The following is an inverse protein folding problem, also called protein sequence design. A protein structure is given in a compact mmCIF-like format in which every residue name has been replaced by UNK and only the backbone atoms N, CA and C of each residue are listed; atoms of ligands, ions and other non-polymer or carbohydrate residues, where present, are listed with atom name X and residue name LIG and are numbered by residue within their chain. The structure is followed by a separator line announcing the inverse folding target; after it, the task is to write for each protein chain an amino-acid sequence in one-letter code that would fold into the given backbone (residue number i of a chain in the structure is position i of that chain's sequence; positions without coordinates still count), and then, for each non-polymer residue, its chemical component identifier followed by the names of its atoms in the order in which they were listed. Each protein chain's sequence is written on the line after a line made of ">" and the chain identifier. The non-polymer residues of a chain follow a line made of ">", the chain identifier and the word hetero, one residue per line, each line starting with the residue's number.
data_IF_887853208123
#
_entry.id   IF_887853208123
#
_cell.length_a   1.000
_cell.length_b   1.000
_cell.length_c   1.000
_cell.angle_alpha   90.00
_cell.angle_beta   90.00
_cell.angle_gamma   90.00
#
_symmetry.space_group_name_H-M   'P 1'
#
loop_
_entity.id
_entity.type
_entity.pdbx_description
1 polymer ?
#
# COMPACT_ATOMS: atom_id res chain seq x y z
N UNK A 1 -2.06 44.52 51.72
CA UNK A 1 -3.36 43.67 51.84
C UNK A 1 -2.73 42.47 51.79
N UNK A 2 -2.69 41.69 52.92
CA UNK A 2 -1.89 40.15 52.78
C UNK A 2 -3.64 39.53 52.95
N UNK A 3 -2.97 38.26 51.90
CA UNK A 3 -3.62 36.96 51.75
C UNK A 3 -3.92 36.45 52.44
N UNK A 4 -4.93 35.63 53.77
CA UNK A 4 -5.14 35.39 54.67
C UNK A 4 -4.55 33.56 54.09
N UNK A 5 -4.14 32.61 55.08
CA UNK A 5 -3.37 31.60 54.89
C UNK A 5 -4.86 30.61 54.20
N UNK A 6 -6.27 30.76 54.51
CA UNK A 6 -7.14 29.79 53.68
C UNK A 6 -7.51 30.56 52.34
N UNK A 7 -7.16 31.05 52.20
CA UNK A 7 -7.14 31.73 50.52
C UNK A 7 -6.22 31.35 49.98
N UNK A 8 -5.21 31.58 50.27
CA UNK A 8 -3.30 30.69 49.72
C UNK A 8 -3.64 29.36 49.49
N UNK A 9 -3.88 28.58 50.80
CA UNK A 9 -4.45 27.35 50.59
C UNK A 9 -5.35 26.55 49.31
N UNK A 10 -6.56 27.40 49.80
CA UNK A 10 -7.64 27.37 48.15
C UNK A 10 -7.13 27.54 46.99
N UNK A 11 -5.66 28.66 46.69
CA UNK A 11 -5.84 29.14 45.52
C UNK A 11 -4.51 27.48 44.82
N UNK A 12 -3.59 27.30 45.97
CA UNK A 12 -2.86 26.10 45.67
C UNK A 12 -3.74 24.73 45.23
N UNK A 13 -4.63 24.56 45.71
CA UNK A 13 -5.64 23.54 45.80
C UNK A 13 -6.25 23.60 44.28
N UNK A 14 -6.59 24.49 44.09
CA UNK A 14 -7.33 25.09 42.14
C UNK A 14 -6.24 24.71 41.27
N UNK A 15 -4.47 25.38 41.95
CA UNK A 15 -3.97 25.38 40.44
C UNK A 15 -3.56 23.81 40.39
N UNK A 16 -3.24 22.63 41.35
CA UNK A 16 -3.03 21.55 41.65
C UNK A 16 -3.91 20.66 40.66
N UNK A 17 -5.55 21.04 40.92
CA UNK A 17 -6.56 20.39 40.70
C UNK A 17 -6.46 20.88 38.92
N UNK A 18 -6.64 21.91 38.90
CA UNK A 18 -5.93 22.59 37.32
C UNK A 18 -5.05 21.32 36.35
N UNK A 19 -3.71 21.29 37.02
CA UNK A 19 -2.75 20.54 36.22
C UNK A 19 -2.41 19.43 36.43
N UNK A 20 -4.04 18.96 37.22
CA UNK A 20 -3.71 17.51 36.95
C UNK A 20 -4.70 17.23 35.66
N UNK A 21 -5.85 17.62 35.92
CA UNK A 21 -7.12 18.14 34.92
C UNK A 21 -6.52 18.06 33.71
N UNK A 22 -5.46 19.08 33.22
CA UNK A 22 -4.77 19.27 32.43
C UNK A 22 -3.88 17.85 31.65
N UNK A 23 -3.08 17.20 32.63
CA UNK A 23 -2.17 16.34 32.44
C UNK A 23 -3.31 14.99 32.02
N UNK A 24 -4.50 14.76 32.89
CA UNK A 24 -5.47 13.73 32.33
C UNK A 24 -6.16 13.90 31.11
N UNK A 25 -6.11 15.06 30.49
CA UNK A 25 -6.68 15.48 29.31
C UNK A 25 -5.64 14.89 27.97
N UNK A 26 -4.68 15.42 28.03
CA UNK A 26 -2.98 15.32 27.51
C UNK A 26 -2.90 13.72 27.53
N UNK A 27 -2.94 13.17 28.37
CA UNK A 27 -2.84 11.53 28.49
C UNK A 27 -4.12 10.77 27.78
N UNK A 28 -5.05 11.49 27.49
CA UNK A 28 -6.50 10.69 27.31
C UNK A 28 -6.34 11.34 25.71
N UNK A 29 -5.92 12.22 25.43
CA UNK A 29 -6.16 12.85 24.01
C UNK A 29 -4.71 12.20 23.08
N UNK A 30 -3.54 11.80 24.09
CA UNK A 30 -2.67 11.04 23.52
C UNK A 30 -2.62 9.58 22.97
N UNK A 31 -3.51 8.63 24.12
CA UNK A 31 -3.74 7.92 24.22
C UNK A 31 -4.93 7.25 22.18
N UNK A 32 -6.10 8.29 22.80
CA UNK A 32 -6.80 8.32 21.58
C UNK A 32 -6.37 8.04 20.08
N UNK A 33 -5.68 9.07 20.04
CA UNK A 33 -4.53 9.28 18.85
C UNK A 33 -3.65 8.14 18.21
N UNK A 34 -3.65 7.54 19.53
CA UNK A 34 -2.76 5.97 19.13
C UNK A 34 -3.53 4.86 18.53
N UNK A 35 -4.60 5.06 19.23
CA UNK A 35 -6.03 3.69 17.97
C UNK A 35 -6.14 3.99 17.45
N UNK A 36 -6.41 5.20 16.75
CA UNK A 36 -6.76 5.90 15.36
C UNK A 36 -5.61 5.23 14.61
N UNK A 37 -4.52 5.47 14.78
CA UNK A 37 -3.42 5.49 13.88
C UNK A 37 -3.62 3.71 13.86
N UNK A 38 -3.80 2.89 14.98
CA UNK A 38 -3.38 1.20 15.20
C UNK A 38 -4.44 1.45 14.26
N UNK A 39 -5.81 1.36 13.56
CA UNK A 39 -6.73 1.29 12.77
C UNK A 39 -6.85 1.73 11.51
N UNK A 40 -6.20 2.74 11.25
CA UNK A 40 -5.73 3.36 9.99
C UNK A 40 -4.71 2.37 9.66
N UNK A 41 -3.71 2.49 10.15
CA UNK A 41 -2.73 1.34 9.64
C UNK A 41 -3.11 0.00 9.37
N UNK A 42 -4.39 -0.66 10.42
CA UNK A 42 -4.76 -1.86 9.96
C UNK A 42 -5.72 -1.65 8.23
N UNK A 43 -6.11 -0.63 8.20
CA UNK A 43 -7.03 -0.23 7.22
C UNK A 43 -6.16 -0.47 5.67
N UNK A 44 -4.93 0.16 5.82
CA UNK A 44 -4.03 0.81 4.98
C UNK A 44 -3.48 -1.01 4.69
N UNK A 45 -3.21 -1.69 5.81
CA UNK A 45 -2.71 -3.11 5.85
C UNK A 45 -3.49 -4.41 4.44
N UNK A 46 -4.71 -3.77 4.96
CA UNK A 46 -5.76 -4.22 3.73
C UNK A 46 -6.04 -4.14 2.08
N UNK A 47 -4.92 -2.99 1.76
CA UNK A 47 -4.97 -2.36 0.61
C UNK A 47 -3.62 -3.49 -0.64
N UNK A 48 -2.79 -4.10 0.49
CA UNK A 48 -1.74 -4.73 0.14
C UNK A 48 -2.28 -6.00 -0.33
N UNK A 49 -2.80 -6.56 -1.43
CA UNK A 49 -3.42 -7.91 -1.71
C UNK A 49 -1.76 -8.79 -2.16
N UNK A 50 -0.70 -8.58 -2.22
CA UNK A 50 0.72 -9.21 -2.16
C UNK A 50 0.91 -9.85 -0.72
N UNK A 51 0.74 -8.85 -0.04
CA UNK A 51 0.86 -9.10 1.19
C UNK A 51 0.13 -9.98 2.15
N UNK A 52 -1.47 -9.79 1.58
CA UNK A 52 -2.55 -10.57 2.53
C UNK A 52 -2.49 -11.86 1.38
N UNK A 53 -2.10 -12.15 0.06
CA UNK A 53 -1.61 -13.89 -0.46
C UNK A 53 -0.48 -14.06 0.27
N UNK A 54 0.97 -13.46 -0.01
CA UNK A 54 1.81 -14.25 1.08
C UNK A 54 1.60 -14.83 2.11
N UNK A 55 0.79 -13.88 3.33
CA UNK A 55 0.61 -14.75 4.82
C UNK A 55 -0.31 -15.73 4.61
N UNK A 56 -1.14 -16.03 3.18
CA UNK A 56 -1.37 -17.52 3.36
C UNK A 56 -0.59 -18.83 3.20
N UNK A 57 0.70 -18.17 2.51
CA UNK A 57 1.86 -18.61 2.48
C UNK A 57 2.81 -18.79 3.26
N UNK A 58 2.61 -18.12 4.42
CA UNK A 58 3.39 -18.44 5.79
C UNK A 58 4.53 -17.59 5.46
N UNK A 59 4.50 -16.58 4.08
CA UNK A 59 5.54 -15.61 4.06
C UNK A 59 5.16 -13.92 4.89
N UNK A 60 5.79 -13.40 4.97
CA UNK A 60 6.03 -11.94 5.51
C UNK A 60 6.64 -11.02 4.79
N UNK A 61 5.73 -10.08 4.18
CA UNK A 61 6.19 -8.58 3.61
C UNK A 61 7.45 -8.25 3.88
N UNK A 62 8.32 -7.95 3.25
CA UNK A 62 9.59 -7.39 4.18
C UNK A 62 9.29 -5.53 4.47
N UNK A 63 10.22 -5.32 5.89
CA UNK A 63 9.82 -4.11 5.95
C UNK A 63 10.49 -3.03 5.33
N UNK A 64 11.54 -3.19 4.36
CA UNK A 64 12.09 -2.83 3.31
C UNK A 64 11.17 -2.19 2.23
N UNK A 65 10.09 -2.87 1.82
CA UNK A 65 8.94 -2.87 0.77
C UNK A 65 8.93 -1.36 0.39
N UNK A 66 8.62 -1.09 1.34
CA UNK A 66 8.10 0.67 1.17
C UNK A 66 9.06 1.52 0.91
N UNK A 67 10.49 1.19 1.02
CA UNK A 67 11.60 2.30 0.55
C UNK A 67 11.83 2.07 -0.98
N UNK A 68 11.68 0.43 -1.40
CA UNK A 68 12.33 0.03 -2.50
C UNK A 68 11.27 0.24 -3.63
N UNK A 69 9.43 0.14 -3.49
CA UNK A 69 8.83 0.33 -4.24
C UNK A 69 8.65 1.60 -4.51
N UNK A 70 9.11 2.84 -3.51
CA UNK A 70 9.32 4.07 -4.02
C UNK A 70 10.03 4.66 -4.62
N UNK A 71 11.35 3.92 -4.62
CA UNK A 71 12.39 3.63 -5.50
C UNK A 71 12.35 3.59 -6.54
N UNK A 72 11.55 2.50 -6.95
CA UNK A 72 11.32 1.93 -8.18
C UNK A 72 9.99 3.04 -9.23
N UNK A 73 9.25 3.74 -8.40
CA UNK A 73 8.57 4.50 -9.12
C UNK A 73 9.01 5.93 -9.27
N UNK A 74 10.32 6.06 -8.71
CA UNK A 74 11.24 7.24 -9.16
C UNK A 74 12.01 7.10 -10.71
N UNK A 75 11.98 5.83 -10.82
CA UNK A 75 12.73 5.10 -11.97
C UNK A 75 11.81 5.29 -13.33
N UNK A 76 10.81 4.15 -13.08
CA UNK A 76 9.56 4.06 -13.53
C UNK A 76 8.14 4.72 -12.94
N UNK A 77 8.15 5.92 -13.30
CA UNK A 77 7.21 6.79 -12.88
C UNK A 77 5.79 6.80 -13.71
N UNK A 78 5.43 5.70 -14.52
CA UNK A 78 4.40 5.42 -15.31
C UNK A 78 3.83 3.72 -15.60
N UNK A 79 2.73 3.60 -15.48
CA UNK A 79 2.25 2.67 -15.95
C UNK A 79 3.12 2.46 -17.49
N UNK A 80 4.04 1.06 -17.86
CA UNK A 80 4.37 0.97 -18.57
C UNK A 80 3.90 0.79 -19.84
N UNK A 81 2.91 0.32 -19.98
CA UNK A 81 1.75 0.17 -20.94
C UNK A 81 1.26 1.50 -21.41
N UNK A 82 0.51 2.42 -20.74
CA UNK A 82 -0.38 3.46 -20.75
C UNK A 82 0.07 4.79 -20.91
N UNK A 83 1.35 4.66 -19.93
CA UNK A 83 1.89 5.73 -19.48
C UNK A 83 1.54 6.82 -18.45
N UNK A 84 -0.03 6.61 -18.20
CA UNK A 84 -0.54 6.76 -16.26
C UNK A 84 0.30 7.28 -15.29
N UNK A 85 0.16 8.42 -14.93
CA UNK A 85 1.26 8.79 -13.51
C UNK A 85 0.17 8.80 -12.44
N UNK A 86 -0.89 8.69 -12.32
CA UNK A 86 -1.73 9.41 -11.50
C UNK A 86 -1.91 8.41 -10.01
N UNK A 87 -2.43 8.12 -8.84
CA UNK A 87 -2.57 7.93 -7.83
C UNK A 87 -3.02 6.28 -7.88
N UNK A 88 -3.55 5.88 -8.74
CA UNK A 88 -4.13 4.32 -8.36
C UNK A 88 -2.96 3.38 -9.62
N UNK A 89 -1.30 3.97 -9.47
CA UNK A 89 -0.08 3.51 -10.20
C UNK A 89 0.45 2.63 -8.83
N UNK A 90 0.40 1.69 -8.84
CA UNK A 90 1.04 0.44 -8.24
C UNK A 90 2.33 -0.28 -9.07
N UNK A 91 3.44 -0.77 -7.92
CA UNK A 91 4.92 -1.72 -8.40
C UNK A 91 3.80 -2.99 -8.43
N UNK A 92 4.45 -3.62 -8.99
CA UNK A 92 3.97 -5.57 -9.87
C UNK A 92 5.21 -5.80 -9.47
N UNK A 93 5.18 -7.09 -8.96
CA UNK A 93 6.58 -8.00 -8.85
C UNK A 93 5.78 -8.65 -10.28
N UNK A 94 7.21 -9.55 -10.74
CA UNK A 94 6.79 -9.71 -11.74
C UNK A 94 6.79 -11.30 -11.70
N UNK A 95 7.27 -11.94 -10.77
CA UNK A 95 7.70 -12.89 -9.78
C UNK A 95 7.02 -12.87 -8.55
N UNK A 96 6.23 -13.17 -8.23
CA UNK A 96 5.30 -13.04 -6.91
C UNK A 96 6.24 -13.56 -5.57
N UNK A 97 5.94 -12.54 -4.71
CA UNK A 97 7.30 -12.84 -3.41
C UNK A 97 6.78 -14.28 -2.61
N UNK A 98 5.74 -14.18 -2.49
CA UNK A 98 5.03 -15.42 -1.84
C UNK A 98 5.50 -16.89 -2.42
N UNK A 99 5.82 -16.82 -3.70
CA UNK A 99 6.38 -17.65 -4.72
C UNK A 99 7.99 -17.86 -4.69
N UNK A 100 8.24 -16.93 -4.54
CA UNK A 100 9.73 -16.12 -4.99
C UNK A 100 10.43 -15.35 -3.94
N UNK A 101 10.38 -15.34 -2.39
CA UNK A 101 10.71 -14.59 -1.22
C UNK A 101 12.35 -13.41 -1.44
N UNK A 102 13.11 -14.51 -2.30
CA UNK A 102 14.79 -13.96 -2.57
C UNK A 102 14.42 -13.00 -3.42
N UNK A 103 13.34 -12.72 -4.43
CA UNK A 103 12.91 -11.76 -5.34
C UNK A 103 12.34 -10.60 -5.13
N UNK A 104 11.34 -10.24 -3.44
CA UNK A 104 10.63 -9.40 -3.42
C UNK A 104 11.41 -7.69 -3.58
N UNK A 105 12.45 -7.83 -3.47
CA UNK A 105 13.26 -6.16 -2.91
C UNK A 105 13.97 -5.81 -4.13
N UNK A 106 14.28 -7.36 -5.27
CA UNK A 106 15.35 -7.17 -6.87
C UNK A 106 14.64 -6.36 -7.71
N UNK A 107 14.76 -5.07 -8.01
CA UNK A 107 14.59 -3.96 -8.60
C UNK A 107 14.32 -4.73 -10.26
N UNK A 108 14.94 -5.85 -10.34
CA UNK A 108 14.60 -6.63 -11.82
C UNK A 108 13.10 -7.21 -11.78
N UNK A 109 12.89 -7.26 -10.80
CA UNK A 109 11.77 -8.28 -10.27
C UNK A 109 10.32 -7.34 -10.37
N UNK A 110 10.41 -5.84 -10.45
CA UNK A 110 9.68 -4.91 -10.37
C UNK A 110 9.09 -4.30 -11.49
N UNK A 111 8.03 -4.17 -11.71
CA UNK A 111 7.37 -3.06 -13.11
C UNK A 111 5.93 -2.17 -12.42
N UNK A 112 5.97 -1.36 -13.19
CA UNK A 112 4.67 -0.31 -12.85
C UNK A 112 3.48 -0.04 -13.32
N UNK A 113 2.53 -0.87 -12.55
CA UNK A 113 1.64 -1.04 -13.91
C UNK A 113 0.45 0.01 -13.19
N UNK A 114 -0.84 -0.03 -13.58
CA UNK A 114 -1.63 1.02 -13.23
C UNK A 114 -2.89 0.14 -13.31
N UNK A 115 -4.32 0.30 -11.77
CA UNK A 115 -5.40 -0.09 -11.85
C UNK A 115 -6.60 1.01 -11.64
N UNK A 116 -6.27 1.68 -12.78
CA UNK A 116 -7.26 2.69 -13.18
C UNK A 116 -8.47 2.27 -13.88
N UNK A 117 -9.71 2.71 -13.97
CA UNK A 117 -10.48 2.33 -14.08
C UNK A 117 -10.68 2.78 -16.04
N UNK A 118 -10.90 1.67 -16.51
CA UNK A 118 -10.88 1.10 -17.70
C UNK A 118 -9.25 1.19 -18.48
N UNK A 119 -8.30 1.24 -17.68
CA UNK A 119 -6.97 0.95 -17.64
C UNK A 119 -6.42 0.23 -16.65
N UNK A 120 -7.35 -1.30 -16.03
CA UNK A 120 -6.43 -2.25 -15.42
C UNK A 120 -5.58 -3.25 -15.65
N UNK A 121 -4.62 -2.30 -15.97
CA UNK A 121 -3.18 -3.09 -16.36
C UNK A 121 -2.64 -4.24 -15.53
N UNK A 122 -2.30 -3.51 -14.53
CA UNK A 122 -2.25 -4.14 -13.29
C UNK A 122 -2.97 -5.81 -13.19
N UNK A 123 -4.28 -6.19 -13.14
CA UNK A 123 -5.32 -7.12 -13.01
C UNK A 123 -5.01 -7.89 -14.71
N UNK A 124 -4.88 -7.11 -15.22
CA UNK A 124 -5.11 -8.06 -16.67
C UNK A 124 -3.98 -8.67 -17.21
N UNK A 125 -2.38 -7.76 -17.15
CA UNK A 125 -1.39 -7.86 -17.62
C UNK A 125 -0.41 -8.23 -16.73
N UNK A 126 -0.41 -8.48 -15.45
CA UNK A 126 0.28 -8.91 -14.05
C UNK A 126 -0.34 -9.81 -13.92
N UNK A 127 -1.72 -9.97 -13.69
CA UNK A 127 -2.06 -10.95 -13.10
C UNK A 127 -2.91 -11.86 -13.93
N UNK A 128 -2.79 -11.79 -15.20
CA UNK A 128 -3.64 -12.34 -16.25
C UNK A 128 -4.89 -12.61 -15.54
N UNK A 129 -5.67 -11.89 -15.39
CA UNK A 129 -7.28 -11.46 -15.14
C UNK A 129 -7.53 -12.23 -13.59
N UNK A 130 -6.54 -12.74 -12.66
CA UNK A 130 -6.79 -13.32 -11.00
C UNK A 130 -5.87 -13.04 -10.64
N UNK A 131 -6.13 -12.59 -9.52
CA UNK A 131 -4.95 -11.68 -8.27
C UNK A 131 -3.88 -13.20 -8.02
N UNK A 132 -4.25 -14.04 -7.93
CA UNK A 132 -3.70 -15.36 -7.39
C UNK A 132 -2.55 -16.01 -8.68
N UNK A 133 -3.14 -15.21 -9.62
CA UNK A 133 -1.37 -15.36 -10.83
C UNK A 133 -0.91 -14.75 -11.08
N UNK A 134 0.00 -14.73 -12.61
CA UNK A 134 1.36 -13.95 -12.28
C UNK A 134 2.34 -13.96 -13.50
N UNK A 135 2.49 -13.16 -14.41
CA UNK A 135 3.10 -13.13 -15.73
C UNK A 135 4.56 -12.62 -15.87
N UNK A 136 5.57 -14.19 -15.67
CA UNK A 136 6.80 -13.90 -15.98
C UNK A 136 7.29 -12.74 -17.39
N UNK A 137 6.18 -12.83 -18.28
CA UNK A 137 6.37 -12.09 -19.42
C UNK A 137 5.93 -10.91 -19.90
N UNK A 138 5.62 -10.02 -18.60
CA UNK A 138 4.51 -9.22 -18.36
C UNK A 138 5.49 -7.62 -19.08
N UNK A 139 7.04 -7.81 -19.32
CA UNK A 139 7.67 -6.64 -20.15
C UNK A 139 7.28 -6.90 -21.30
N UNK A 140 7.10 -8.35 -22.21
CA UNK A 140 7.17 -8.01 -23.51
C UNK A 140 5.59 -7.76 -23.77
N UNK A 141 5.16 -8.32 -23.28
CA UNK A 141 3.70 -8.05 -23.05
C UNK A 141 3.28 -6.47 -23.14
N UNK A 142 3.45 -5.59 -21.83
CA UNK A 142 3.44 -4.51 -21.82
C UNK A 142 4.20 -3.81 -22.99
N UNK A 143 5.17 -4.23 -24.46
CA UNK A 143 5.17 -3.52 -25.44
C UNK A 143 3.92 -4.01 -26.30
N UNK A 144 3.56 -4.89 -26.58
CA UNK A 144 2.01 -5.86 -27.17
C UNK A 144 1.08 -5.02 -26.89
N UNK A 145 1.04 -4.81 -25.44
CA UNK A 145 -0.24 -4.23 -24.66
C UNK A 145 -0.24 -2.60 -24.92
N UNK A 146 0.67 -2.08 -26.09
CA UNK A 146 0.96 -0.46 -25.70
C UNK A 146 -0.37 0.37 -26.09
N UNK A 147 -0.97 1.04 -24.95
CA UNK A 147 -1.72 1.78 -25.38
C UNK A 147 -3.40 1.28 -25.46
N UNK A 148 -2.95 -0.14 -25.49
CA UNK A 148 -4.56 -0.75 -25.50
C UNK A 148 -5.09 -0.56 -24.04
N UNK A 149 -6.65 -0.45 -24.46
CA UNK A 149 -7.50 0.10 -23.24
C UNK A 149 -7.47 -1.60 -22.49
N UNK A 150 -8.41 -1.78 -21.68
CA UNK A 150 -9.14 -2.98 -20.72
C UNK A 150 -9.75 -3.77 -21.79
N UNK A 151 -10.90 -2.76 -22.26
CA UNK A 151 -11.91 -3.46 -23.37
C UNK A 151 -11.05 -4.21 -24.71
N UNK A 152 -9.90 -3.61 -24.90
CA UNK A 152 -8.81 -4.15 -26.69
C UNK A 152 -7.96 -5.37 -26.16
N UNK A 153 -8.02 -5.05 -24.46
CA UNK A 153 -6.68 -6.56 -24.37
C UNK A 153 -7.51 -7.83 -23.86
N UNK A 154 -9.12 -7.22 -23.25
CA UNK A 154 -10.10 -8.25 -22.96
C UNK A 154 -10.40 -8.85 -23.90
N UNK A 155 -10.50 -8.15 -25.65
CA UNK A 155 -10.87 -8.82 -26.75
C UNK A 155 -9.63 -9.33 -27.94
N UNK A 156 -8.54 -9.85 -27.56
CA UNK A 156 -7.34 -10.31 -28.15
C UNK A 156 -6.91 -11.48 -27.67
N UNK A 157 -7.22 -12.16 -28.74
CA UNK A 157 -6.44 -13.65 -28.62
C UNK A 157 -5.37 -13.78 -28.05
N UNK A 158 -4.08 -13.61 -27.95
CA UNK A 158 -2.96 -13.62 -27.71
C UNK A 158 -3.48 -13.23 -25.94
N UNK A 159 -3.87 -12.41 -25.73
CA UNK A 159 -4.12 -12.28 -23.79
C UNK A 159 -5.24 -13.71 -23.63
N UNK A 160 -6.38 -14.06 -24.25
CA UNK A 160 -7.07 -14.55 -24.26
C UNK A 160 -6.45 -16.57 -23.72
N UNK A 161 -5.26 -16.61 -24.76
CA UNK A 161 -4.62 -17.81 -24.69
C UNK A 161 -3.87 -17.87 -23.61
N UNK A 162 -3.08 -16.64 -22.98
CA UNK A 162 -2.29 -16.55 -21.75
C UNK A 162 -3.48 -16.42 -20.46
N UNK A 163 -4.43 -16.15 -20.84
CA UNK A 163 -5.24 -16.10 -19.52
C UNK A 163 -5.75 -17.59 -19.40
N UNK A 164 -6.06 -18.29 -20.00
CA UNK A 164 -6.20 -19.88 -19.97
C UNK A 164 -5.38 -20.68 -19.41
N UNK A 165 -3.88 -20.19 -19.93
CA UNK A 165 -2.80 -21.20 -19.35
C UNK A 165 -1.97 -20.57 -18.48
N UNK A 166 -2.91 -19.38 -17.23
CA UNK A 166 -2.13 -18.51 -16.40
C UNK A 166 -1.18 -19.89 -15.07
N UNK A 167 -0.43 -19.65 -14.86
CA UNK A 167 -0.26 -20.59 -13.35
C UNK A 167 -1.03 -19.71 -12.01
#
# INVERSE_FOLDING_TARGET
>A
MYISLPVLLLLVIALLSAVIALLLLTRKRRHRRKGLFKQLSLLLKMLDQGAHVARKHGQERSPHWGSVAKEHLRREPACVVCGYKGRKRQVHHIKPFHLHPDLELEPHNLITLCSARGKEHHLLLGHLGAWDSYNEHIRADAKHFYRKTAAQIKADLHWKKKMLARP
#
